data_IF_138049250019
#
_entry.id   IF_138049250019
#
_cell.length_a   1.000
_cell.length_b   1.000
_cell.length_c   1.000
_cell.angle_alpha   90.00
_cell.angle_beta   90.00
_cell.angle_gamma   90.00
#
_symmetry.space_group_name_H-M   'P 1'
#
loop_
_entity.id
_entity.type
_entity.pdbx_description
1 polymer ?
#
# COMPACT_ATOMS: atom_id res chain seq x y z
N UNK A 1 25.61 10.60 -8.45
CA UNK A 1 24.02 11.17 -8.18
C UNK A 1 23.19 12.18 -9.23
N UNK A 2 24.08 12.74 -9.56
CA UNK A 2 24.02 13.98 -10.56
C UNK A 2 23.78 13.28 -12.04
N UNK A 3 24.60 12.72 -12.48
CA UNK A 3 24.76 11.86 -13.74
C UNK A 3 23.16 11.05 -14.02
N UNK A 4 22.67 10.77 -13.19
CA UNK A 4 21.09 10.42 -13.79
C UNK A 4 20.42 11.55 -13.74
N UNK A 5 20.67 12.70 -13.14
CA UNK A 5 19.79 13.64 -12.85
C UNK A 5 18.86 14.11 -11.61
N UNK A 6 19.52 13.33 -10.72
CA UNK A 6 18.85 14.26 -8.89
C UNK A 6 19.84 15.04 -9.25
N UNK A 7 19.48 16.22 -8.61
CA UNK A 7 19.91 17.93 -8.18
C UNK A 7 20.61 17.74 -6.56
N UNK A 8 21.01 18.60 -6.02
CA UNK A 8 21.67 18.97 -5.05
C UNK A 8 20.55 18.71 -3.85
N UNK A 9 19.58 19.44 -4.13
CA UNK A 9 18.75 19.68 -3.05
C UNK A 9 17.92 18.33 -2.90
N UNK A 10 17.68 17.66 -3.90
CA UNK A 10 17.17 16.37 -3.60
C UNK A 10 18.01 15.32 -3.15
N UNK A 11 19.44 15.77 -3.22
CA UNK A 11 20.88 14.62 -2.71
C UNK A 11 20.59 14.49 -1.42
N UNK A 12 20.15 16.39 -0.67
CA UNK A 12 20.53 16.22 0.51
C UNK A 12 19.24 15.55 1.14
N UNK A 13 18.17 15.93 0.19
CA UNK A 13 16.58 15.46 0.84
C UNK A 13 17.11 13.67 1.05
N UNK A 14 17.61 13.05 0.12
CA UNK A 14 17.45 11.47 -0.03
C UNK A 14 18.56 11.04 1.20
N UNK A 15 19.80 11.62 1.40
CA UNK A 15 20.64 11.25 2.52
C UNK A 15 19.85 11.07 3.70
N UNK A 16 19.44 12.29 3.97
CA UNK A 16 18.56 12.77 4.75
C UNK A 16 17.62 11.29 5.62
N UNK A 17 16.52 10.83 4.31
CA UNK A 17 15.92 9.79 4.65
C UNK A 17 16.04 8.57 4.49
N UNK A 18 17.38 8.49 3.74
CA UNK A 18 18.18 6.93 3.47
C UNK A 18 19.73 7.29 3.56
N UNK A 19 20.26 7.16 4.91
CA UNK A 19 21.92 7.69 4.99
C UNK A 19 22.65 6.23 4.43
N UNK A 20 22.12 5.19 4.13
CA UNK A 20 22.72 3.81 3.40
C UNK A 20 23.33 3.85 2.18
N UNK A 21 22.34 5.00 1.62
CA UNK A 21 23.13 5.87 0.29
C UNK A 21 24.64 6.40 0.44
N UNK A 22 24.88 6.71 1.42
CA UNK A 22 26.34 6.55 1.01
C UNK A 22 26.93 5.76 1.22
N UNK A 23 26.84 4.80 1.79
CA UNK A 23 27.32 3.66 1.97
C UNK A 23 27.25 2.91 0.86
N UNK A 24 26.20 2.25 0.34
CA UNK A 24 25.60 1.42 -1.13
C UNK A 24 26.81 2.34 -2.27
N UNK A 25 27.18 1.10 -3.30
CA UNK A 25 27.55 1.32 -4.55
C UNK A 25 26.70 1.87 -5.11
N UNK A 26 26.01 3.28 -5.03
CA UNK A 26 25.11 4.19 -5.74
C UNK A 26 25.23 4.23 -6.96
N UNK A 27 26.40 4.76 -7.45
CA UNK A 27 27.15 4.99 -8.58
C UNK A 27 27.21 4.26 -9.59
N UNK A 28 27.08 3.43 -9.30
CA UNK A 28 27.16 1.79 -10.10
C UNK A 28 25.61 1.15 -10.53
N UNK A 29 25.13 1.32 -9.08
CA UNK A 29 23.78 0.42 -9.31
C UNK A 29 22.53 0.98 -9.56
N UNK A 30 22.71 2.42 -9.13
CA UNK A 30 21.60 3.35 -9.55
C UNK A 30 21.35 3.29 -10.82
N UNK A 31 21.99 3.84 -12.37
CA UNK A 31 21.93 3.71 -13.59
C UNK A 31 20.80 2.52 -13.80
N UNK A 32 21.26 1.36 -13.61
CA UNK A 32 20.73 0.17 -13.94
C UNK A 32 19.52 -0.08 -13.28
N UNK A 33 19.15 0.73 -12.15
CA UNK A 33 17.81 0.94 -11.73
C UNK A 33 16.76 1.75 -12.54
N UNK A 34 17.78 2.98 -12.92
CA UNK A 34 16.93 3.96 -13.85
C UNK A 34 16.30 2.83 -15.28
N UNK A 35 17.37 2.41 -15.66
CA UNK A 35 17.52 1.59 -16.59
C UNK A 35 16.25 0.51 -17.00
N UNK A 36 16.41 -0.38 -15.61
CA UNK A 36 14.92 -1.07 -15.45
C UNK A 36 13.54 -0.97 -15.41
N UNK A 37 13.67 0.72 -15.08
CA UNK A 37 12.12 1.27 -14.70
C UNK A 37 11.76 1.66 -16.09
N UNK A 38 12.75 2.57 -17.05
CA UNK A 38 12.70 3.00 -18.31
C UNK A 38 12.41 1.68 -19.46
N UNK A 39 13.14 0.39 -19.00
CA UNK A 39 12.73 -1.08 -19.99
C UNK A 39 11.62 -1.85 -19.66
N UNK A 40 10.86 -1.15 -18.52
CA UNK A 40 9.68 -2.26 -18.11
C UNK A 40 8.78 -1.80 -18.95
N UNK A 41 7.84 -2.86 -18.92
CA UNK A 41 7.18 -3.12 -20.35
C UNK A 41 5.65 -2.84 -19.78
N UNK A 42 5.56 -1.53 -19.76
CA UNK A 42 4.25 -0.76 -19.47
C UNK A 42 3.91 0.16 -20.24
N UNK A 43 2.47 0.59 -21.04
CA UNK A 43 2.30 1.76 -21.88
C UNK A 43 1.17 2.68 -20.72
N UNK A 44 1.51 3.85 -21.15
CA UNK A 44 2.71 4.59 -21.46
C UNK A 44 3.80 4.24 -20.06
N UNK A 45 5.12 4.56 -21.42
CA UNK A 45 6.81 3.73 -20.50
C UNK A 45 6.74 5.32 -19.87
N UNK A 46 7.76 4.68 -18.43
CA UNK A 46 8.01 5.98 -17.54
C UNK A 46 9.11 7.00 -18.11
N UNK A 47 8.46 7.89 -17.65
CA UNK A 47 9.68 8.98 -18.33
C UNK A 47 10.90 9.21 -17.50
N UNK A 48 11.60 10.24 -18.03
CA UNK A 48 12.62 9.91 -17.37
C UNK A 48 12.25 11.36 -15.76
N UNK A 49 11.62 11.57 -15.44
CA UNK A 49 11.51 12.46 -14.43
C UNK A 49 10.14 11.59 -13.86
N UNK A 50 9.58 10.47 -14.11
CA UNK A 50 8.61 9.85 -13.26
C UNK A 50 9.20 8.93 -12.70
N UNK A 51 10.76 8.40 -13.33
CA UNK A 51 11.04 7.65 -12.51
C UNK A 51 12.48 8.13 -11.49
N UNK A 52 12.95 9.80 -11.84
CA UNK A 52 13.34 10.08 -10.83
C UNK A 52 12.45 10.74 -9.95
N UNK A 53 11.17 11.15 -9.91
CA UNK A 53 10.40 10.92 -8.90
C UNK A 53 10.05 9.58 -8.09
N UNK A 54 9.75 8.38 -8.23
CA UNK A 54 10.06 7.14 -7.63
C UNK A 54 11.18 7.54 -7.08
N UNK A 55 12.30 7.49 -7.04
CA UNK A 55 13.84 7.26 -6.69
C UNK A 55 13.46 8.37 -5.47
N UNK A 56 13.50 9.24 -6.09
CA UNK A 56 13.76 10.27 -4.69
C UNK A 56 12.92 9.95 -4.10
N UNK A 57 11.66 9.81 -4.08
CA UNK A 57 10.34 9.65 -3.43
C UNK A 57 10.36 8.82 -2.05
N UNK A 58 10.69 7.67 -2.67
CA UNK A 58 11.81 6.40 -1.57
C UNK A 58 12.88 5.93 -1.79
N UNK A 59 13.91 7.29 -1.04
CA UNK A 59 15.30 6.67 -0.95
C UNK A 59 15.89 5.33 -0.65
N UNK A 60 15.07 4.72 0.03
CA UNK A 60 15.86 3.22 0.52
C UNK A 60 15.72 2.54 -1.05
N UNK A 61 14.79 2.55 -2.13
CA UNK A 61 15.09 2.12 -3.50
C UNK A 61 16.59 2.00 -3.90
N UNK A 62 16.76 3.44 -3.60
CA UNK A 62 18.26 3.79 -4.53
C UNK A 62 19.53 2.64 -3.09
N UNK A 63 19.27 2.89 -1.95
CA UNK A 63 20.17 2.61 -0.68
C UNK A 63 20.40 0.81 -0.60
N UNK A 64 19.20 0.45 -0.93
CA UNK A 64 18.87 -1.04 -0.16
C UNK A 64 18.41 -2.43 -1.00
N UNK A 65 17.70 -1.68 -2.27
CA UNK A 65 16.87 -2.49 -3.19
C UNK A 65 17.90 -2.82 -4.71
N UNK A 66 18.36 -4.04 -5.30
CA UNK A 66 18.12 -4.42 -6.50
C UNK A 66 17.26 -4.73 -7.78
N UNK A 67 17.75 -4.34 -8.68
CA UNK A 67 17.10 -4.08 -10.22
C UNK A 67 15.98 -5.58 -9.60
N UNK A 68 16.65 -6.89 -9.35
CA UNK A 68 16.28 -8.24 -9.06
C UNK A 68 15.19 -8.16 -7.78
N UNK A 69 15.34 -7.39 -7.02
CA UNK A 69 14.09 -6.82 -6.17
C UNK A 69 13.30 -6.51 -6.82
N UNK A 70 12.90 -5.52 -7.35
CA UNK A 70 12.14 -5.19 -8.42
C UNK A 70 11.47 -5.95 -9.03
N UNK A 71 12.18 -6.42 -9.54
CA UNK A 71 11.38 -7.72 -10.69
C UNK A 71 10.34 -8.68 -9.90
N UNK A 72 10.94 -9.24 -9.06
CA UNK A 72 10.54 -10.48 -8.06
C UNK A 72 9.13 -9.42 -7.56
N UNK A 73 9.18 -8.31 -7.18
CA UNK A 73 7.92 -7.60 -6.67
C UNK A 73 7.28 -7.23 -8.14
N UNK A 74 7.35 -6.90 -8.94
CA UNK A 74 6.38 -6.75 -9.97
C UNK A 74 5.54 -7.68 -10.43
N UNK A 75 6.42 -8.90 -10.53
CA UNK A 75 5.81 -10.12 -10.90
C UNK A 75 4.91 -10.96 -9.66
N UNK A 76 5.15 -10.25 -8.60
CA UNK A 76 4.39 -10.45 -6.91
C UNK A 76 2.90 -9.90 -7.62
N UNK A 77 2.80 -8.17 -7.84
CA UNK A 77 2.06 -7.54 -8.79
C UNK A 77 1.03 -8.01 -9.16
N UNK A 78 1.38 -8.63 -10.75
CA UNK A 78 0.80 -9.16 -12.24
C UNK A 78 0.40 -10.63 -11.65
N UNK A 79 0.98 -11.64 -10.60
CA UNK A 79 0.86 -13.04 -10.92
C UNK A 79 -0.14 -12.81 -9.43
N UNK A 80 0.09 -12.54 -8.38
CA UNK A 80 -0.31 -12.79 -6.93
C UNK A 80 -1.68 -11.97 -6.88
N UNK A 81 -1.12 -10.48 -7.35
CA UNK A 81 -2.49 -9.36 -6.69
C UNK A 81 -3.14 -9.23 -8.24
N UNK A 82 -3.12 -9.80 -9.28
CA UNK A 82 -3.81 -9.53 -10.79
C UNK A 82 -3.59 -8.19 -11.00
N UNK A 83 -2.41 -7.73 -10.66
CA UNK A 83 -2.96 -6.25 -11.19
C UNK A 83 -2.10 -6.35 -12.88
N UNK A 84 -2.61 -5.84 -13.78
CA UNK A 84 -2.12 -5.30 -14.92
C UNK A 84 -1.20 -4.09 -15.23
N UNK A 85 -0.21 -4.24 -16.38
CA UNK A 85 0.99 -3.43 -16.64
C UNK A 85 0.57 -1.50 -16.07
N UNK A 86 -0.58 -1.35 -16.34
CA UNK A 86 -1.01 0.06 -16.27
C UNK A 86 -1.42 0.25 -14.63
N UNK A 87 -2.27 -0.94 -13.80
CA UNK A 87 -2.18 -0.72 -12.67
C UNK A 87 -1.14 -0.57 -12.13
N UNK A 88 0.13 -1.25 -12.11
CA UNK A 88 1.51 -1.82 -11.73
C UNK A 88 2.11 0.30 -11.67
N UNK A 89 2.28 0.13 -13.27
CA UNK A 89 2.97 1.56 -13.48
C UNK A 89 2.33 2.78 -12.45
N UNK A 90 0.88 2.93 -12.02
CA UNK A 90 -0.01 4.18 -11.35
C UNK A 90 0.21 3.89 -9.91
N UNK A 91 0.33 2.24 -9.67
CA UNK A 91 0.80 2.27 -8.26
C UNK A 91 1.86 2.60 -7.57
N UNK A 92 3.20 1.98 -8.14
CA UNK A 92 4.52 2.84 -8.42
C UNK A 92 5.10 3.97 -8.38
N UNK A 93 4.16 4.91 -9.27
CA UNK A 93 4.23 6.40 -9.38
C UNK A 93 3.20 6.93 -7.99
N UNK A 94 2.02 6.53 -7.58
CA UNK A 94 1.47 7.13 -6.52
C UNK A 94 1.85 6.52 -5.35
N UNK A 95 2.80 5.61 -5.16
CA UNK A 95 3.02 4.94 -3.76
C UNK A 95 4.52 3.92 -3.88
N UNK A 96 5.40 4.58 -4.09
CA UNK A 96 6.73 4.02 -4.50
C UNK A 96 7.38 2.61 -3.16
N UNK A 97 6.84 3.52 -2.29
CA UNK A 97 6.83 2.48 -1.05
C UNK A 97 6.21 0.90 -1.06
N UNK A 98 5.55 0.83 -1.78
CA UNK A 98 4.83 -0.70 -2.55
C UNK A 98 5.81 -1.46 -2.41
N UNK A 99 7.01 -0.69 -3.05
CA UNK A 99 8.07 -1.62 -3.68
C UNK A 99 8.54 -2.48 -2.51
N UNK A 100 8.80 -1.88 -1.31
CA UNK A 100 9.28 -1.92 -0.09
C UNK A 100 8.66 -3.24 1.22
N UNK A 101 7.26 -3.21 0.66
CA UNK A 101 6.44 -3.95 2.09
C UNK A 101 6.59 -5.56 1.53
N UNK A 102 6.14 -5.79 2.73
CA UNK A 102 5.98 -7.77 2.53
C UNK A 102 5.19 -7.95 1.97
N UNK A 103 5.51 -9.43 1.15
CA UNK A 103 4.32 -9.69 -0.42
C UNK A 103 3.22 -10.45 0.85
N UNK A 104 3.50 -11.33 2.26
CA UNK A 104 2.43 -11.53 2.71
C UNK A 104 1.21 -10.66 2.85
N UNK A 105 1.51 -9.79 3.79
CA UNK A 105 0.89 -8.10 4.39
C UNK A 105 0.22 -7.58 3.13
N UNK A 106 0.71 -7.58 2.01
CA UNK A 106 0.03 -6.99 0.76
C UNK A 106 -0.95 -7.70 0.28
N UNK A 107 -0.50 -9.22 0.19
CA UNK A 107 -1.71 -9.78 -0.10
C UNK A 107 -3.15 -10.18 1.01
N UNK A 108 -3.03 -9.94 1.84
CA UNK A 108 -3.91 -9.93 2.57
C UNK A 108 -5.05 -8.99 2.99
N UNK A 109 -4.19 -7.99 2.99
CA UNK A 109 -5.19 -6.36 2.39
C UNK A 109 -5.31 -6.21 1.13
N UNK A 110 -5.35 -7.06 -0.22
CA UNK A 110 -5.55 -7.48 -1.07
C UNK A 110 -6.74 -7.99 -1.15
N UNK A 111 -6.74 -9.04 -1.01
CA UNK A 111 -7.60 -10.37 -0.57
C UNK A 111 -8.92 -9.59 0.22
N UNK A 112 -8.49 -8.88 1.21
CA UNK A 112 -9.76 -8.43 1.92
C UNK A 112 -10.77 -6.99 1.46
N UNK A 113 -9.70 -6.39 0.57
CA UNK A 113 -10.28 -5.29 -0.45
C UNK A 113 -11.16 -6.11 -1.38
N UNK A 114 -10.58 -7.05 -2.10
CA UNK A 114 -11.62 -7.57 -3.26
C UNK A 114 -12.97 -8.29 -2.57
N UNK A 115 -12.40 -9.63 -1.59
CA UNK A 115 -13.46 -10.27 -1.51
C UNK A 115 -14.28 -10.05 -0.22
N UNK A 116 -13.97 -9.03 0.77
CA UNK A 116 -14.58 -8.23 1.68
C UNK A 116 -15.21 -7.70 1.59
N UNK A 117 -14.34 -6.35 0.80
CA UNK A 117 -15.39 -4.95 0.82
C UNK A 117 -15.44 -4.90 -0.45
N UNK A 118 -15.43 -6.14 -1.41
CA UNK A 118 -16.21 -5.70 -3.12
C UNK A 118 -15.60 -4.28 -3.90
N UNK A 119 -14.43 -4.31 -3.67
CA UNK A 119 -13.29 -3.27 -4.68
C UNK A 119 -12.95 -4.05 -5.44
N UNK A 120 -12.84 -3.55 -6.94
CA UNK A 120 -11.98 -3.84 -8.22
C UNK A 120 -10.94 -4.04 -8.31
N UNK A 121 -9.88 -4.45 -9.01
CA UNK A 121 -8.98 -4.35 -9.08
C UNK A 121 -8.10 -3.24 -9.49
N UNK A 122 -9.18 -2.69 -10.14
CA UNK A 122 -9.24 -1.13 -10.96
C UNK A 122 -9.17 -0.27 -9.82
N UNK A 123 -10.25 -0.36 -8.59
CA UNK A 123 -10.04 0.09 -7.23
C UNK A 123 -8.78 0.46 -5.96
N UNK A 124 -8.68 -0.76 -5.90
CA UNK A 124 -7.60 -0.88 -5.66
C UNK A 124 -6.09 -0.52 -6.01
N UNK A 125 -6.28 -0.35 -7.22
CA UNK A 125 -4.75 0.33 -7.72
C UNK A 125 -4.90 2.01 -7.81
N UNK A 126 -6.12 2.18 -7.53
CA UNK A 126 -6.38 3.79 -7.74
C UNK A 126 -6.03 4.39 -6.54
N UNK A 127 -6.19 3.45 -5.41
CA UNK A 127 -5.65 3.61 -4.12
C UNK A 127 -4.87 3.18 -3.23
N UNK A 128 -3.27 2.86 -3.84
CA UNK A 128 -2.59 2.09 -3.07
C UNK A 128 -2.26 2.75 -2.10
N UNK A 129 -2.66 3.84 -1.43
CA UNK A 129 -2.62 4.20 0.03
C UNK A 129 -3.42 2.72 1.03
N UNK A 130 -3.93 2.09 0.84
CA UNK A 130 -4.39 0.49 1.31
C UNK A 130 -3.61 -0.20 2.00
N UNK A 131 -2.44 -0.47 0.73
CA UNK A 131 -1.59 -0.98 1.32
C UNK A 131 -0.47 -0.36 2.85
N UNK A 132 -0.31 0.75 2.46
CA UNK A 132 0.32 1.65 4.10
C UNK A 132 -0.72 1.45 5.35
N UNK A 133 -2.06 1.26 5.16
CA UNK A 133 -3.04 0.85 6.16
C UNK A 133 -2.47 -0.19 6.48
N UNK A 134 -2.77 -0.67 8.29
CA UNK A 134 -3.10 -2.05 8.67
C UNK A 134 -3.77 -2.24 8.52
N UNK A 135 -4.27 -4.05 8.01
CA UNK A 135 -5.38 -4.33 7.89
C UNK A 135 -6.22 -4.54 8.68
N UNK A 136 -5.82 -4.32 10.60
CA UNK A 136 -7.01 -4.29 11.72
C UNK A 136 -7.55 -2.78 11.51
N UNK A 137 -6.95 -1.50 11.14
CA UNK A 137 -7.57 -0.71 10.59
C UNK A 137 -8.48 -1.01 9.58
N UNK A 138 -8.07 -1.25 8.59
CA UNK A 138 -9.32 -1.27 7.53
C UNK A 138 -10.36 -2.13 7.74
N UNK A 139 -10.12 -3.59 8.54
CA UNK A 139 -11.02 -4.44 8.82
C UNK A 139 -12.22 -3.61 9.79
N UNK A 140 -12.15 -3.19 11.19
CA UNK A 140 -12.65 -2.58 11.53
C UNK A 140 -13.50 -1.47 11.31
N UNK A 141 -12.88 -0.70 10.29
CA UNK A 141 -13.30 1.07 9.66
C UNK A 141 -14.46 -0.05 9.01
N UNK A 142 -14.13 -1.05 8.28
CA UNK A 142 -15.16 -1.46 6.97
C UNK A 142 -16.23 -2.20 7.84
N UNK A 143 -16.17 -2.93 8.86
CA UNK A 143 -17.05 -3.82 9.89
C UNK A 143 -17.87 -2.51 10.52
N UNK A 144 -17.57 -1.23 10.75
CA UNK A 144 -18.50 -0.76 11.68
C UNK A 144 -19.33 0.19 10.56
N UNK A 145 -18.70 0.45 8.89
CA UNK A 145 -19.63 1.24 8.24
C UNK A 145 -20.38 0.44 7.73
N UNK A 146 -20.55 -1.10 8.04
CA UNK A 146 -21.32 -2.14 7.98
C UNK A 146 -22.46 -2.47 8.78
N UNK A 147 -22.10 -2.42 10.10
CA UNK A 147 -23.05 -2.57 11.09
C UNK A 147 -23.88 -0.95 11.19
N UNK A 148 -23.12 -0.10 10.61
CA UNK A 148 -24.11 1.18 10.61
C UNK A 148 -25.18 1.29 9.50
N UNK A 149 -24.49 0.64 8.83
CA UNK A 149 -25.58 0.14 7.14
C UNK A 149 -25.44 0.99 6.27
N UNK A 150 -23.89 1.79 6.07
CA UNK A 150 -23.73 2.50 5.66
C UNK A 150 -22.81 1.76 4.18
N UNK A 151 -22.19 0.95 4.44
CA UNK A 151 -21.93 -0.71 3.26
C UNK A 151 -23.10 -1.65 3.34
N UNK A 152 -23.40 -1.94 2.12
CA UNK A 152 -23.87 -3.03 2.39
C UNK A 152 -23.00 -4.15 1.53
N UNK A 153 -23.11 -5.70 1.63
CA UNK A 153 -22.39 -6.80 1.37
C UNK A 153 -22.18 -6.71 -0.32
N UNK A 154 -23.64 -6.56 -1.08
CA UNK A 154 -23.63 -6.44 -3.00
C UNK A 154 -22.84 -4.61 -3.02
N UNK A 155 -22.70 -3.65 -2.27
CA UNK A 155 -21.94 -2.60 -2.45
C UNK A 155 -20.73 -2.91 -3.60
N UNK A 156 -20.29 -2.09 -4.52
CA UNK A 156 -19.02 -2.15 -5.01
C UNK A 156 -18.69 -1.07 -4.63
N UNK A 157 -17.29 -1.25 -3.99
CA UNK A 157 -16.63 0.02 -3.18
C UNK A 157 -15.79 0.52 -4.44
N UNK A 158 -15.69 1.67 -4.79
CA UNK A 158 -14.50 2.47 -5.81
C UNK A 158 -13.48 3.05 -4.91
N UNK A 159 -12.56 3.75 -5.30
CA UNK A 159 -11.57 4.28 -4.99
C UNK A 159 -11.37 4.90 -3.81
N UNK A 160 -12.42 5.70 -3.81
CA UNK A 160 -13.39 7.32 -3.20
C UNK A 160 -13.36 6.83 -1.98
N UNK A 161 -14.47 5.19 -1.70
CA UNK A 161 -14.77 4.77 -0.69
C UNK A 161 -13.76 3.57 0.27
N UNK A 162 -12.87 3.63 -0.84
CA UNK A 162 -11.29 2.83 0.04
C UNK A 162 -10.83 3.80 0.96
N UNK A 163 -10.20 4.96 0.30
CA UNK A 163 -9.91 6.57 0.67
C UNK A 163 -10.78 6.80 1.79
N UNK A 164 -12.11 6.52 2.01
CA UNK A 164 -12.93 6.88 3.09
C UNK A 164 -12.70 6.30 4.38
N UNK A 165 -12.63 4.81 4.18
CA UNK A 165 -12.50 3.85 5.14
C UNK A 165 -10.84 3.97 5.78
N UNK A 166 -9.47 4.41 4.63
CA UNK A 166 -8.52 4.43 5.35
C UNK A 166 -8.05 5.65 5.73
N UNK A 167 -8.84 6.42 6.28
CA UNK A 167 -8.56 7.85 6.48
C UNK A 167 -7.54 7.92 7.86
N UNK A 168 -6.76 9.39 7.94
CA UNK A 168 -5.56 8.75 8.37
C UNK A 168 -5.45 8.72 10.07
N UNK A 169 -7.21 8.86 10.54
CA UNK A 169 -6.78 9.04 12.18
C UNK A 169 -8.25 8.60 12.49
N UNK A 170 -8.70 7.46 13.56
CA UNK A 170 -9.67 7.45 13.93
C UNK A 170 -11.10 8.26 14.37
N UNK A 171 -10.88 9.93 14.76
CA UNK A 171 -11.20 10.66 15.32
C UNK A 171 -12.29 11.32 14.26
N UNK A 172 -11.32 11.33 12.75
CA UNK A 172 -11.78 12.33 11.67
C UNK A 172 -12.74 10.98 11.01
N UNK A 173 -12.42 9.66 11.05
CA UNK A 173 -13.15 8.58 10.43
C UNK A 173 -14.38 8.69 10.96
N UNK A 174 -14.43 8.43 12.47
CA UNK A 174 -15.77 8.34 12.94
C UNK A 174 -16.87 9.47 12.93
N UNK A 175 -16.00 10.72 13.28
CA UNK A 175 -16.96 11.85 12.87
C UNK A 175 -17.48 12.28 11.60
N UNK A 176 -16.28 12.33 10.45
CA UNK A 176 -16.63 12.53 9.34
C UNK A 176 -16.90 11.78 8.05
N UNK A 177 -16.48 10.66 8.38
CA UNK A 177 -17.01 9.53 7.55
C UNK A 177 -18.45 8.44 8.23
N UNK A 178 -18.38 8.27 9.84
CA UNK A 178 -19.34 7.15 9.94
C UNK A 178 -20.09 8.07 10.83
N UNK A 179 -20.39 9.61 11.03
CA UNK A 179 -21.02 10.56 11.30
C UNK A 179 -21.47 9.98 12.94
N UNK A 180 -20.07 8.82 13.62
CA UNK A 180 -20.37 8.89 15.03
C UNK A 180 -19.53 9.44 15.81
N UNK A 181 -19.42 9.33 17.27
CA UNK A 181 -18.35 9.91 18.09
C UNK A 181 -17.36 9.14 18.23
N UNK A 182 -16.46 9.32 18.61
CA UNK A 182 -15.18 8.62 18.77
C UNK A 182 -15.38 7.34 19.54
N UNK A 183 -16.14 7.69 20.53
CA UNK A 183 -16.37 6.71 21.68
C UNK A 183 -17.33 5.75 21.31
N UNK A 184 -17.85 6.04 20.75
CA UNK A 184 -19.18 5.25 19.93
C UNK A 184 -18.21 3.88 19.34
N UNK A 185 -17.35 4.50 18.27
CA UNK A 185 -16.11 3.78 17.40
C UNK A 185 -15.15 2.71 18.36
N UNK A 186 -14.61 3.55 19.14
CA UNK A 186 -13.77 2.34 20.47
C UNK A 186 -14.64 1.76 21.07
N UNK A 187 -16.05 1.55 21.58
CA UNK A 187 -16.67 0.45 22.16
C UNK A 187 -16.87 -0.59 21.35
N UNK A 188 -17.31 0.04 19.89
CA UNK A 188 -17.43 -1.60 18.79
C UNK A 188 -15.83 -2.00 18.08
N UNK A 189 -15.06 -1.72 18.76
CA UNK A 189 -13.74 -2.24 18.50
C UNK A 189 -13.48 -2.76 19.28
N UNK A 190 -13.47 -2.46 20.35
CA UNK A 190 -13.43 -3.66 22.10
C UNK A 190 -14.46 -5.00 21.42
N UNK A 191 -15.89 -4.72 21.13
CA UNK A 191 -16.82 -5.46 20.99
C UNK A 191 -15.65 -6.67 19.94
N UNK A 192 -15.34 -6.58 18.87
CA UNK A 192 -14.68 -7.04 17.64
C UNK A 192 -13.90 -8.28 18.48
N UNK A 193 -12.82 -7.69 19.06
CA UNK A 193 -11.72 -7.74 19.51
C UNK A 193 -11.83 -8.78 20.69
N UNK A 194 -12.84 -8.88 21.53
CA UNK A 194 -13.39 -9.62 22.48
C UNK A 194 -13.97 -11.57 21.60
N UNK A 195 -15.22 -10.93 20.88
CA UNK A 195 -15.73 -11.96 19.72
C UNK A 195 -14.69 -12.62 18.94
N UNK A 196 -13.06 -12.09 19.09
CA UNK A 196 -12.19 -12.71 18.06
C UNK A 196 -11.44 -13.43 18.96
N UNK A 197 -11.30 -13.08 20.27
CA UNK A 197 -10.89 -13.79 21.10
C UNK A 197 -11.24 -15.28 21.73
N UNK A 198 -12.75 -15.24 21.86
CA UNK A 198 -13.99 -16.09 21.97
C UNK A 198 -13.63 -17.25 21.31
N UNK A 199 -13.92 -17.03 19.75
CA UNK A 199 -13.42 -17.52 18.76
C UNK A 199 -12.43 -18.62 18.66
N UNK A 200 -11.23 -18.09 18.75
CA UNK A 200 -9.73 -18.31 19.05
C UNK A 200 -9.84 -19.45 19.91
N UNK A 201 -10.16 -19.54 21.23
CA UNK A 201 -10.34 -20.60 22.95
C UNK A 201 -10.96 -21.36 22.16
N UNK A 202 -12.43 -21.04 21.66
CA UNK A 202 -12.89 -22.18 20.91
C UNK A 202 -12.77 -23.41 20.36
N UNK A 203 -11.87 -22.77 19.27
CA UNK A 203 -11.08 -23.70 18.15
C UNK A 203 -10.19 -24.30 18.43
N UNK A 204 -9.14 -23.87 19.52
CA UNK A 204 -8.01 -24.10 20.04
C UNK A 204 -8.26 -25.83 21.46
N UNK A 205 -9.80 -25.17 22.01
CA UNK A 205 -10.17 -26.93 22.74
C UNK A 205 -10.90 -27.87 21.69
N UNK A 206 -11.46 -27.66 20.56
CA UNK A 206 -11.75 -28.76 19.46
C UNK A 206 -10.70 -29.27 18.96
N UNK A 207 -9.58 -28.60 18.97
CA UNK A 207 -8.91 -29.56 18.07
C UNK A 207 -7.67 -30.38 18.83
N UNK A 208 -8.10 -30.78 19.91
CA UNK A 208 -7.32 -31.28 21.45
C UNK A 208 -8.39 -32.63 21.53
#
# INVERSE_FOLDING_TARGET
MENVGIYPDSVAYVIKEAPGVLTAKTEESLPEKVKYFADMNVKPKFTKDEILHVLTKCPTLIASYTVESFQKKVQFFEQELKFNKHHIKNIILKQPSVLTFSNEAMKEKWTYCYEKINASPSSIARCPRVFQCSLKRIKERHLYLKHLGHIKDEMKIDDYGLGLIITNSDKRFAEKVAKMSLDEFDEFRKDIDLNKNEENEENEENEQ
#
